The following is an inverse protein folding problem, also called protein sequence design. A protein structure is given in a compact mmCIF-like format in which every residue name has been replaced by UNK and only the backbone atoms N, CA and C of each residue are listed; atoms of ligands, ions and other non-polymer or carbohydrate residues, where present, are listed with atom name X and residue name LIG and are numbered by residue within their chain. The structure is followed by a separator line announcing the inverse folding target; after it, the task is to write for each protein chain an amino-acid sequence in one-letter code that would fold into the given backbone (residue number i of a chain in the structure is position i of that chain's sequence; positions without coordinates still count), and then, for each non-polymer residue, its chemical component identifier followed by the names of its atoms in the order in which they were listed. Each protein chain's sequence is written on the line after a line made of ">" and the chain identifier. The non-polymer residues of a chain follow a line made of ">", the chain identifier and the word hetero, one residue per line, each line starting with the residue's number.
data_IF_489015474461
#
_entry.id   IF_489015474461
#
_cell.length_a   1.000
_cell.length_b   1.000
_cell.length_c   1.000
_cell.angle_alpha   90.00
_cell.angle_beta   90.00
_cell.angle_gamma   90.00
#
_symmetry.space_group_name_H-M   'P 1'
#
loop_
_entity.id
_entity.type
_entity.pdbx_description
1 polymer ?
#
# COMPACT_ATOMS: atom_id res chain seq x y z
N UNK A 1 -41.69 12.97 8.57
CA UNK A 1 -40.46 11.81 7.68
C UNK A 1 -40.31 10.77 8.68
N UNK A 2 -41.30 9.43 7.95
CA UNK A 2 -41.12 8.33 9.22
C UNK A 2 -39.51 7.90 9.07
N UNK A 3 -39.24 7.23 9.81
CA UNK A 3 -37.55 6.92 9.85
C UNK A 3 -37.80 5.52 9.12
N UNK A 4 -36.81 5.15 8.21
CA UNK A 4 -37.11 3.50 7.88
C UNK A 4 -36.69 2.24 8.30
N UNK A 5 -37.32 1.68 8.22
CA UNK A 5 -37.00 0.35 8.77
C UNK A 5 -35.45 -0.51 8.68
N UNK A 6 -34.78 0.12 9.69
CA UNK A 6 -33.22 -0.84 9.86
C UNK A 6 -33.61 -1.97 10.09
N UNK A 7 -34.23 -3.16 10.71
CA UNK A 7 -34.31 -3.93 11.26
C UNK A 7 -34.66 -4.96 9.76
N UNK A 8 -35.40 -4.59 8.89
CA UNK A 8 -35.94 -4.73 7.53
C UNK A 8 -34.83 -5.07 6.24
N UNK A 9 -34.26 -3.54 6.37
CA UNK A 9 -32.69 -3.19 5.76
C UNK A 9 -32.11 -4.33 5.85
N UNK A 10 -31.74 -4.53 7.20
CA UNK A 10 -30.52 -5.37 7.46
C UNK A 10 -30.97 -6.96 7.13
N UNK A 11 -31.91 -6.84 6.86
CA UNK A 11 -32.31 -8.61 6.32
C UNK A 11 -32.46 -8.63 5.08
N UNK A 12 -32.23 -7.72 4.45
CA UNK A 12 -32.25 -8.22 2.90
C UNK A 12 -30.87 -8.91 2.76
N UNK A 13 -31.01 -9.80 1.51
CA UNK A 13 -30.18 -10.62 0.85
C UNK A 13 -28.94 -9.91 0.46
N UNK A 14 -28.93 -8.88 0.39
CA UNK A 14 -27.84 -7.68 -0.54
C UNK A 14 -25.93 -8.01 0.09
N UNK A 15 -26.04 -8.71 1.11
CA UNK A 15 -24.62 -9.43 1.67
C UNK A 15 -24.22 -10.62 1.12
N UNK A 16 -25.40 -11.34 0.49
CA UNK A 16 -25.59 -12.49 -0.41
C UNK A 16 -25.82 -12.26 -1.39
N UNK A 17 -25.53 -11.38 -2.09
CA UNK A 17 -25.93 -11.00 -3.42
C UNK A 17 -24.56 -10.72 -4.26
N UNK A 18 -24.41 -11.96 -5.34
CA UNK A 18 -23.13 -11.78 -5.60
C UNK A 18 -23.27 -11.85 -7.09
N UNK A 19 -23.38 -10.26 -7.75
CA UNK A 19 -24.19 -10.12 -9.18
C UNK A 19 -22.76 -10.69 -9.56
N UNK A 20 -23.55 -11.82 -10.96
CA UNK A 20 -22.88 -11.79 -12.58
C UNK A 20 -22.98 -11.14 -13.32
N UNK A 21 -21.76 -10.39 -13.36
CA UNK A 21 -21.30 -9.94 -14.93
C UNK A 21 -22.16 -10.59 -16.07
N UNK A 22 -23.07 -9.66 -16.59
CA UNK A 22 -24.10 -10.37 -18.08
C UNK A 22 -23.66 -9.26 -18.94
N UNK A 23 -22.20 -8.65 -18.63
CA UNK A 23 -21.24 -7.97 -19.97
C UNK A 23 -20.91 -8.72 -20.87
N UNK A 24 -21.53 -9.57 -21.79
CA UNK A 24 -20.72 -10.10 -23.05
C UNK A 24 -19.73 -9.60 -24.25
N UNK A 25 -18.56 -9.19 -24.40
CA UNK A 25 -18.06 -8.22 -24.90
C UNK A 25 -16.66 -9.10 -24.72
N UNK A 26 -15.59 -8.84 -26.33
CA UNK A 26 -14.87 -9.09 -26.68
C UNK A 26 -13.57 -9.11 -25.75
N UNK A 27 -12.90 -10.29 -25.04
CA UNK A 27 -11.87 -10.09 -24.52
C UNK A 27 -10.89 -10.60 -24.62
N UNK A 28 -9.99 -9.67 -24.52
CA UNK A 28 -8.08 -10.02 -25.32
C UNK A 28 -7.63 -10.58 -23.99
N UNK A 29 -6.58 -11.71 -23.73
CA UNK A 29 -5.89 -12.17 -22.29
C UNK A 29 -4.59 -11.09 -22.97
N UNK A 30 -4.05 -10.36 -21.81
CA UNK A 30 -3.28 -9.61 -22.36
C UNK A 30 -2.28 -9.81 -21.08
N UNK A 31 -1.39 -10.83 -20.99
CA UNK A 31 -0.37 -11.54 -19.85
C UNK A 31 0.39 -11.25 -19.48
N UNK A 32 1.23 -10.13 -20.32
CA UNK A 32 3.13 -9.66 -20.23
C UNK A 32 2.51 -8.21 -20.80
N UNK A 33 3.16 -7.15 -19.87
CA UNK A 33 3.16 -5.79 -20.47
C UNK A 33 4.12 -5.80 -21.95
N UNK A 34 3.92 -4.60 -22.56
CA UNK A 34 4.84 -5.01 -24.13
C UNK A 34 5.92 -4.57 -23.58
N UNK A 35 5.98 -2.97 -23.01
CA UNK A 35 7.52 -2.87 -22.25
C UNK A 35 7.32 -2.91 -20.56
N UNK A 36 8.97 -2.39 -20.32
CA UNK A 36 8.86 -2.79 -18.85
C UNK A 36 8.12 -2.14 -17.83
N UNK A 37 7.21 -2.39 -17.19
CA UNK A 37 6.26 -1.88 -16.03
C UNK A 37 6.60 -1.06 -14.78
N UNK A 38 6.46 0.02 -13.93
CA UNK A 38 6.46 0.28 -12.65
C UNK A 38 4.77 0.17 -12.13
N UNK A 39 4.87 -1.13 -10.88
CA UNK A 39 4.19 -0.81 -10.37
C UNK A 39 3.69 -0.32 -9.29
N UNK A 40 3.17 1.13 -9.53
CA UNK A 40 3.21 1.97 -8.59
C UNK A 40 2.69 1.96 -6.92
N UNK A 41 1.86 0.68 -6.69
CA UNK A 41 0.97 0.85 -5.89
C UNK A 41 0.15 -0.92 -4.74
N UNK A 42 1.39 -0.81 -4.45
CA UNK A 42 1.54 -2.15 -3.62
C UNK A 42 1.52 -2.02 -2.17
N UNK A 43 1.19 -3.01 -1.17
CA UNK A 43 1.58 -3.51 0.24
C UNK A 43 2.10 -4.72 0.31
N UNK A 44 3.26 -4.36 0.36
CA UNK A 44 4.70 -5.27 0.28
C UNK A 44 4.81 -5.83 1.78
N UNK A 45 4.68 -4.48 3.19
CA UNK A 45 5.23 -4.76 4.31
C UNK A 45 4.06 -5.58 5.31
N UNK A 46 4.13 -5.20 6.31
CA UNK A 46 3.52 -5.74 7.57
C UNK A 46 2.00 -4.88 8.22
N UNK A 47 1.90 -3.49 7.78
CA UNK A 47 1.03 -2.61 7.83
C UNK A 47 0.05 -2.59 7.73
N UNK A 48 -0.68 -3.46 6.67
CA UNK A 48 -2.26 -4.08 6.83
C UNK A 48 -2.42 -5.14 7.02
N UNK A 49 -1.36 -5.98 7.53
CA UNK A 49 -1.58 -7.39 8.66
C UNK A 49 -1.59 -7.09 9.64
N UNK A 50 -1.77 -8.61 10.52
CA UNK A 50 -2.07 -9.01 11.73
C UNK A 50 -0.33 -8.72 12.60
N UNK A 51 0.17 -7.56 11.70
CA UNK A 51 1.80 -7.76 12.04
C UNK A 51 3.20 -8.57 11.14
N UNK A 52 2.49 -9.51 10.08
CA UNK A 52 3.40 -10.22 9.56
C UNK A 52 3.95 -9.71 7.85
N UNK A 53 4.67 -10.28 7.19
CA UNK A 53 5.13 -9.75 5.68
C UNK A 53 3.60 -10.26 5.24
N UNK A 54 3.12 -9.31 4.18
CA UNK A 54 2.34 -9.76 3.23
C UNK A 54 2.51 -10.29 2.26
N UNK A 55 3.99 -10.37 2.51
CA UNK A 55 4.62 -11.42 1.50
C UNK A 55 5.58 -12.31 1.86
N UNK A 56 5.11 -13.65 1.87
CA UNK A 56 5.76 -14.70 2.85
C UNK A 56 7.41 -14.96 2.00
N UNK A 57 7.10 -15.16 0.41
CA UNK A 57 8.39 -15.35 -0.79
C UNK A 57 8.34 -14.36 -1.59
N UNK A 58 9.65 -13.56 -1.40
CA UNK A 58 10.07 -12.57 -2.03
C UNK A 58 10.71 -13.14 -3.45
N UNK A 59 11.15 -14.54 -4.12
CA UNK A 59 11.81 -14.51 -4.85
C UNK A 59 10.68 -15.17 -5.55
N UNK A 60 9.60 -15.46 -5.62
CA UNK A 60 8.26 -16.12 -5.67
C UNK A 60 7.63 -15.05 -6.60
N UNK A 61 7.54 -13.65 -5.49
CA UNK A 61 6.97 -12.33 -6.14
C UNK A 61 7.97 -11.86 -7.03
N UNK A 62 9.36 -11.90 -7.31
CA UNK A 62 10.17 -11.96 -8.46
C UNK A 62 9.70 -12.35 -10.02
N UNK A 63 9.83 -13.45 -9.32
CA UNK A 63 9.25 -14.39 -10.73
C UNK A 63 7.84 -14.33 -11.36
N UNK A 64 6.93 -13.92 -10.19
CA UNK A 64 5.83 -12.86 -11.01
C UNK A 64 6.37 -12.00 -11.82
N UNK A 65 6.78 -11.04 -11.22
CA UNK A 65 7.60 -9.84 -11.66
C UNK A 65 7.89 -9.97 -13.13
N UNK A 66 8.94 -10.73 -13.16
CA UNK A 66 9.43 -11.23 -14.72
C UNK A 66 8.35 -11.43 -15.37
N UNK A 67 7.69 -12.82 -15.30
CA UNK A 67 6.79 -13.18 -15.99
C UNK A 67 6.03 -12.01 -16.49
N UNK A 68 5.64 -11.08 -15.97
CA UNK A 68 4.70 -10.31 -16.23
C UNK A 68 5.27 -8.76 -16.72
N UNK A 69 6.48 -8.83 -16.98
CA UNK A 69 7.37 -7.49 -17.27
C UNK A 69 7.44 -6.82 -16.60
N UNK A 70 6.92 -6.85 -15.30
CA UNK A 70 7.17 -5.87 -14.34
C UNK A 70 8.41 -5.81 -13.43
N UNK A 71 8.66 -4.57 -14.06
CA UNK A 71 10.48 -4.41 -13.64
C UNK A 71 10.43 -3.77 -12.35
N UNK A 72 10.10 -3.19 -11.54
CA UNK A 72 9.82 -2.02 -10.47
C UNK A 72 8.51 -2.31 -9.88
N UNK A 73 8.52 -2.63 -8.40
CA UNK A 73 7.56 -2.42 -7.72
C UNK A 73 7.63 -1.75 -6.75
N UNK A 74 6.55 -0.57 -6.34
CA UNK A 74 6.52 0.41 -5.15
C UNK A 74 5.86 -0.18 -4.25
N UNK A 75 6.30 0.07 -3.07
CA UNK A 75 6.22 -0.37 -1.79
C UNK A 75 5.32 0.80 -0.82
N UNK A 76 4.09 1.01 -0.86
CA UNK A 76 3.44 2.10 0.29
C UNK A 76 3.65 1.87 1.68
N UNK A 77 4.60 0.53 2.19
CA UNK A 77 4.12 -0.10 3.57
C UNK A 77 5.18 0.34 4.07
N UNK A 78 6.30 1.63 4.17
CA UNK A 78 7.27 2.09 4.85
C UNK A 78 7.29 2.28 5.54
N UNK A 79 6.49 2.81 6.38
CA UNK A 79 6.20 3.77 7.26
C UNK A 79 7.42 4.70 7.96
N UNK A 80 7.56 4.25 8.95
CA UNK A 80 9.35 5.16 9.63
C UNK A 80 9.83 4.83 9.95
N UNK A 81 11.68 5.06 10.51
CA UNK A 81 11.99 4.54 11.53
C UNK A 81 12.14 3.16 11.59
N UNK A 82 11.98 2.40 12.53
CA UNK A 82 12.68 0.88 12.11
C UNK A 82 11.98 0.00 11.45
N UNK A 83 10.57 0.37 11.28
CA UNK A 83 9.79 -0.50 10.25
C UNK A 83 9.91 -0.14 8.70
N UNK A 84 10.22 1.36 8.61
CA UNK A 84 11.11 1.27 7.36
C UNK A 84 12.00 0.93 6.74
N UNK A 85 13.68 0.90 8.15
CA UNK A 85 14.47 0.22 8.08
C UNK A 85 14.21 -1.66 7.43
N UNK A 86 13.49 -2.21 8.44
CA UNK A 86 13.04 -3.46 7.94
C UNK A 86 12.53 -3.80 6.65
N UNK A 87 11.69 -2.99 6.14
CA UNK A 87 11.31 -2.65 4.59
C UNK A 87 12.27 -2.62 3.38
N UNK A 88 13.24 -1.75 3.70
CA UNK A 88 14.17 -1.57 2.77
C UNK A 88 15.10 -2.29 2.85
N UNK A 89 15.74 -3.17 3.83
CA UNK A 89 16.77 -4.69 4.34
C UNK A 89 16.01 -5.72 3.26
N UNK A 90 14.59 -5.63 3.71
CA UNK A 90 13.63 -6.66 2.81
C UNK A 90 13.63 -6.47 1.08
N UNK A 91 13.93 -5.60 0.95
CA UNK A 91 12.97 -5.54 -0.39
C UNK A 91 14.22 -4.31 -0.96
N UNK A 92 14.62 -2.60 -1.16
CA UNK A 92 15.07 -1.84 -1.68
C UNK A 92 16.81 -2.49 -1.90
N UNK A 93 17.00 -2.95 -0.54
CA UNK A 93 18.69 -3.16 -0.79
C UNK A 93 18.79 -4.35 -0.96
N UNK A 94 18.14 -5.46 -0.77
CA UNK A 94 18.32 -7.21 -1.13
C UNK A 94 18.22 -7.43 -2.61
N UNK A 95 17.40 -6.48 -3.46
CA UNK A 95 16.92 -6.37 -4.82
C UNK A 95 16.82 -4.84 -5.10
N UNK A 96 17.94 -4.32 -5.37
CA UNK A 96 18.30 -2.88 -5.74
C UNK A 96 17.65 -3.02 -7.63
N UNK A 97 16.66 -1.83 -7.46
CA UNK A 97 16.01 -1.53 -8.73
C UNK A 97 14.52 -2.10 -8.85
N UNK A 98 14.35 -3.27 -8.16
CA UNK A 98 13.17 -4.25 -7.74
C UNK A 98 12.00 -3.43 -7.26
N UNK A 99 12.54 -3.10 -6.30
CA UNK A 99 11.36 -2.38 -5.21
C UNK A 99 11.92 -1.27 -5.02
N UNK A 100 11.34 -0.31 -4.96
CA UNK A 100 11.24 1.26 -4.15
C UNK A 100 9.75 1.43 -3.39
N UNK A 101 10.28 1.39 -1.96
CA UNK A 101 10.12 2.13 -0.76
C UNK A 101 9.49 3.16 -0.15
N UNK A 102 8.21 3.82 -0.11
CA UNK A 102 7.94 5.20 0.43
C UNK A 102 6.98 5.01 2.00
N UNK A 103 8.00 5.82 2.57
CA UNK A 103 7.76 6.24 3.86
C UNK A 103 6.53 6.81 3.82
N UNK A 104 5.66 6.85 5.21
CA UNK A 104 4.12 7.51 5.51
C UNK A 104 4.68 8.48 6.77
N UNK A 105 4.11 9.22 7.53
CA UNK A 105 4.52 9.99 8.23
C UNK A 105 3.02 9.98 9.37
N UNK A 106 3.86 10.00 10.74
CA UNK A 106 2.99 10.02 11.80
C UNK A 106 2.53 11.49 12.12
N UNK A 107 1.11 11.74 12.01
CA UNK A 107 0.35 12.61 11.78
C UNK A 107 -0.18 13.08 13.81
N UNK A 108 0.23 11.60 14.39
CA UNK A 108 0.49 12.13 15.68
C UNK A 108 0.96 12.95 16.28
N UNK A 109 2.26 13.23 15.79
CA UNK A 109 3.38 14.13 16.14
C UNK A 109 3.20 15.43 15.93
N UNK A 110 1.82 15.73 15.19
CA UNK A 110 1.64 17.67 15.30
C UNK A 110 0.87 17.69 16.57
N UNK A 111 0.59 16.88 17.00
CA UNK A 111 -0.16 17.32 18.54
C UNK A 111 1.13 17.47 19.73
N UNK A 112 2.45 17.91 19.27
CA UNK A 112 3.23 18.06 20.42
C UNK A 112 3.24 19.02 19.66
N UNK A 113 4.36 20.68 20.81
CA UNK A 113 4.77 21.92 21.08
C UNK A 113 5.80 22.11 19.50
N UNK A 114 6.49 20.88 19.22
CA UNK A 114 7.38 21.28 18.27
C UNK A 114 6.95 19.80 17.12
N UNK A 115 6.16 19.56 16.96
CA UNK A 115 5.28 18.47 15.95
C UNK A 115 5.69 18.24 14.55
N UNK A 116 5.56 20.16 14.15
CA UNK A 116 6.05 20.07 12.72
C UNK A 116 7.86 20.20 12.64
N UNK A 117 8.68 19.98 13.62
CA UNK A 117 10.34 19.89 13.73
C UNK A 117 10.60 18.52 13.75
N UNK A 118 9.64 17.39 14.50
CA UNK A 118 9.78 16.46 14.24
C UNK A 118 9.27 15.85 13.10
N UNK A 119 8.24 16.09 12.63
CA UNK A 119 7.90 15.34 11.11
C UNK A 119 8.57 15.95 10.09
N UNK A 120 9.18 16.85 10.26
CA UNK A 120 10.44 17.42 8.95
C UNK A 120 11.37 16.50 9.64
N UNK A 121 12.16 16.01 10.32
CA UNK A 121 13.24 15.07 11.26
C UNK A 121 12.97 14.07 10.69
N UNK A 122 11.80 13.30 11.21
CA UNK A 122 11.19 12.11 10.86
C UNK A 122 11.61 11.88 9.30
N UNK A 123 11.16 12.77 8.17
CA UNK A 123 10.79 12.74 6.99
C UNK A 123 12.62 12.87 6.32
N UNK A 124 12.96 13.58 7.06
CA UNK A 124 14.37 14.00 6.29
C UNK A 124 15.44 12.19 6.71
N UNK A 125 15.45 11.29 8.06
CA UNK A 125 15.91 10.46 8.40
C UNK A 125 15.49 9.19 7.66
N UNK A 126 13.81 9.32 6.75
CA UNK A 126 13.23 8.21 6.11
C UNK A 126 14.38 8.36 4.51
N UNK A 127 14.14 9.54 4.09
CA UNK A 127 15.11 9.91 2.54
C UNK A 127 16.73 9.88 3.22
N UNK A 128 17.15 9.34 4.10
CA UNK A 128 18.62 9.31 4.06
C UNK A 128 18.48 7.81 4.66
N UNK A 129 17.83 7.25 4.78
CA UNK A 129 17.69 5.63 4.86
C UNK A 129 17.70 5.18 3.83
N UNK A 130 17.02 5.48 2.73
CA UNK A 130 16.62 5.45 1.57
C UNK A 130 15.12 5.38 0.96
N UNK A 131 14.16 5.78 1.51
CA UNK A 131 12.79 5.88 1.00
C UNK A 131 12.82 6.73 -0.29
N UNK A 132 12.04 6.31 -1.20
CA UNK A 132 12.02 6.46 -2.90
C UNK A 132 10.79 7.61 -3.19
N UNK A 133 9.93 7.82 -1.90
CA UNK A 133 8.61 8.86 -1.67
C UNK A 133 8.09 8.67 -0.66
N UNK A 134 6.50 9.82 -0.33
CA UNK A 134 5.87 9.94 0.56
C UNK A 134 4.69 9.17 0.05
N UNK A 135 4.21 8.67 1.09
CA UNK A 135 2.64 8.52 1.15
C UNK A 135 1.85 9.11 1.96
N UNK A 136 0.75 9.42 1.61
CA UNK A 136 0.24 10.21 2.43
C UNK A 136 -1.41 9.24 2.71
N UNK A 137 -1.68 9.14 3.69
CA UNK A 137 -2.70 7.87 4.01
C UNK A 137 -4.27 8.95 3.94
N UNK A 138 -5.11 8.45 3.53
CA UNK A 138 -6.57 9.02 3.67
C UNK A 138 -6.44 9.02 5.31
N UNK A 139 -6.37 9.01 6.18
CA UNK A 139 -6.39 9.22 7.44
C UNK A 139 -6.08 10.55 7.74
N UNK A 140 -5.81 11.40 7.08
CA UNK A 140 -5.73 12.64 7.28
C UNK A 140 -6.78 13.37 6.23
N UNK A 141 -7.37 14.12 7.22
CA UNK A 141 -8.80 14.74 6.73
C UNK A 141 -10.32 14.43 7.04
N UNK A 142 -10.02 12.40 7.09
CA UNK A 142 -10.60 11.79 7.65
C UNK A 142 -10.85 11.75 9.17
N UNK A 143 -9.74 11.39 9.90
CA UNK A 143 -9.64 10.91 11.46
C UNK A 143 -8.95 11.91 12.24
N UNK A 144 -7.33 12.09 11.18
CA UNK A 144 -6.88 13.28 11.73
C UNK A 144 -7.00 14.51 11.49
N UNK A 145 -6.92 15.69 12.21
CA UNK A 145 -8.11 16.97 11.91
C UNK A 145 -6.68 17.74 12.15
#
# INVERSE_FOLDING_TARGET
>A
MESPDWAALAGLPLTAWTPRSQLSARVTAVPRARVPAIDIHNHLGRWLSDGEWMIDDVDALLSVMDNHNVETIVNLDGMWGDELEANLDRYDRAYPGRFLTFCQLDWALLANTDGERMLRESLDDSAERGARGLKVWKNLGLTVR
#
